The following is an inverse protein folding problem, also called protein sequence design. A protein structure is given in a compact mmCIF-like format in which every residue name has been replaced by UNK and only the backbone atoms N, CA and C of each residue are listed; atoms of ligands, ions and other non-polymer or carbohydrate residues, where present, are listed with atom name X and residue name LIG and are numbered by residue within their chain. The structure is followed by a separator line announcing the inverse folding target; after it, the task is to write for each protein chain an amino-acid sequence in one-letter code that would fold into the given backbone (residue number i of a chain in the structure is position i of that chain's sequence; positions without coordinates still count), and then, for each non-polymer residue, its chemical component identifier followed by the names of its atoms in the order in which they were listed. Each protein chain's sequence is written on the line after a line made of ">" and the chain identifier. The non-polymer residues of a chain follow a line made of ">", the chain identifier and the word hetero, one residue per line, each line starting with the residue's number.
data_IF_730151831343
#
_entry.id   IF_730151831343
#
_cell.length_a   1.000
_cell.length_b   1.000
_cell.length_c   1.000
_cell.angle_alpha   90.00
_cell.angle_beta   90.00
_cell.angle_gamma   90.00
#
_symmetry.space_group_name_H-M   'P 1'
#
loop_
_entity.id
_entity.type
_entity.pdbx_description
1 polymer ?
#
# COMPACT_ATOMS: atom_id res chain seq x y z
N UNK A 1 -14.95 20.66 76.06
CA UNK A 1 -14.70 19.33 76.17
C UNK A 1 -15.04 18.48 74.91
N UNK A 2 -14.77 18.37 73.77
CA UNK A 2 -15.84 17.49 72.69
C UNK A 2 -14.88 16.16 72.28
N UNK A 3 -16.08 15.37 72.40
CA UNK A 3 -15.76 13.73 72.07
C UNK A 3 -16.12 13.90 70.46
N UNK A 4 -14.80 13.54 69.75
CA UNK A 4 -15.04 13.01 68.45
C UNK A 4 -15.34 11.56 67.79
N UNK A 5 -16.53 11.61 67.69
CA UNK A 5 -17.17 9.79 67.13
C UNK A 5 -16.39 9.89 65.79
N UNK A 6 -15.75 8.41 65.16
CA UNK A 6 -14.93 8.06 64.04
C UNK A 6 -16.11 7.19 63.63
N UNK A 7 -16.70 7.22 63.06
CA UNK A 7 -17.48 6.48 62.03
C UNK A 7 -16.83 5.94 60.71
N UNK A 8 -16.88 4.66 61.39
CA UNK A 8 -15.91 3.46 60.46
C UNK A 8 -16.53 3.05 59.47
N UNK A 9 -16.24 3.11 58.06
CA UNK A 9 -17.21 2.47 56.99
C UNK A 9 -16.68 1.65 56.58
N UNK A 10 -17.75 0.53 56.76
CA UNK A 10 -16.42 -0.62 56.53
C UNK A 10 -17.20 -1.47 55.10
N UNK A 11 -16.53 -0.83 54.06
CA UNK A 11 -16.90 -1.41 52.42
C UNK A 11 -16.57 -2.78 52.47
N UNK A 12 -17.10 -4.00 52.11
CA UNK A 12 -17.15 -4.96 52.22
C UNK A 12 -16.93 -5.47 50.65
N UNK A 13 -15.97 -5.79 49.95
CA UNK A 13 -15.68 -6.38 48.38
C UNK A 13 -16.44 -7.85 49.05
N UNK A 14 -17.38 -7.19 47.93
CA UNK A 14 -17.66 -9.40 47.64
C UNK A 14 -17.05 -9.14 46.01
N UNK A 15 -15.73 -10.57 46.28
CA UNK A 15 -15.22 -11.03 45.04
C UNK A 15 -15.79 -12.46 44.44
N UNK A 16 -16.99 -11.24 44.24
CA UNK A 16 -17.21 -12.69 43.00
C UNK A 16 -16.33 -13.56 41.64
N UNK A 17 -16.00 -14.32 42.03
CA UNK A 17 -15.18 -15.22 41.28
C UNK A 17 -16.53 -16.34 40.01
N UNK A 18 -16.60 -15.09 38.82
CA UNK A 18 -17.33 -15.84 37.81
C UNK A 18 -16.36 -17.00 36.86
N UNK A 19 -16.16 -18.21 36.78
CA UNK A 19 -15.26 -19.11 36.20
C UNK A 19 -16.13 -19.51 34.87
N UNK A 20 -16.03 -18.30 34.07
CA UNK A 20 -16.21 -18.80 32.55
C UNK A 20 -15.30 -20.35 32.32
N UNK A 21 -16.10 -21.39 31.78
CA UNK A 21 -15.39 -22.66 30.89
C UNK A 21 -14.90 -21.64 29.89
N UNK A 22 -13.58 -22.07 29.81
CA UNK A 22 -12.51 -21.69 29.30
C UNK A 22 -12.97 -23.02 28.15
N UNK A 23 -13.66 -22.80 26.75
CA UNK A 23 -13.86 -24.08 25.87
C UNK A 23 -13.13 -23.80 24.82
N UNK A 24 -11.67 -24.21 24.90
CA UNK A 24 -10.98 -24.61 23.99
C UNK A 24 -11.39 -25.07 22.97
N UNK A 25 -12.26 -24.23 21.98
CA UNK A 25 -12.44 -24.68 20.60
C UNK A 25 -10.79 -24.93 19.63
N UNK A 26 -10.47 -26.16 19.58
CA UNK A 26 -9.47 -26.70 18.75
C UNK A 26 -10.41 -26.77 17.31
N UNK A 27 -10.38 -25.41 16.60
CA UNK A 27 -10.42 -26.02 15.31
C UNK A 27 -9.41 -25.79 14.62
N UNK A 28 -9.28 -27.30 14.30
CA UNK A 28 -8.27 -27.92 12.98
C UNK A 28 -8.81 -27.03 11.97
N UNK A 29 -8.21 -26.05 11.82
CA UNK A 29 -8.05 -24.98 10.69
C UNK A 29 -7.24 -25.97 9.71
N UNK A 30 -7.46 -26.60 9.03
CA UNK A 30 -6.79 -27.39 7.62
C UNK A 30 -6.26 -25.70 6.64
N UNK A 31 -5.32 -25.41 7.18
CA UNK A 31 -4.90 -24.04 6.53
C UNK A 31 -4.14 -25.06 4.83
N UNK A 32 -5.41 -25.17 4.13
CA UNK A 32 -5.18 -25.56 2.88
C UNK A 32 -4.38 -23.95 2.17
N UNK A 33 -3.14 -23.93 2.27
CA UNK A 33 -2.19 -22.94 1.58
C UNK A 33 -2.68 -23.34 0.05
N UNK A 34 -4.16 -22.04 -0.09
CA UNK A 34 -4.29 -22.20 -1.28
C UNK A 34 -3.11 -20.86 -1.90
N UNK A 35 -2.30 -21.37 -2.89
CA UNK A 35 -0.85 -20.57 -3.39
C UNK A 35 -2.32 -19.98 -4.47
N UNK A 36 -3.20 -18.78 -4.17
CA UNK A 36 -3.56 -17.65 -5.58
C UNK A 36 -2.49 -17.35 -6.08
N UNK A 37 -2.06 -17.59 -7.46
CA UNK A 37 -1.43 -16.88 -8.09
C UNK A 37 -1.76 -15.33 -8.39
N UNK A 38 -1.40 -14.24 -8.36
CA UNK A 38 -1.12 -13.28 -8.54
C UNK A 38 -1.19 -12.83 -9.99
N UNK A 39 -2.12 -12.32 -10.65
CA UNK A 39 -2.00 -11.89 -12.42
C UNK A 39 -0.89 -10.69 -12.13
N UNK A 40 -0.17 -10.84 -12.87
CA UNK A 40 1.15 -9.88 -13.04
C UNK A 40 0.25 -8.78 -15.14
N UNK A 41 0.35 -7.51 -14.86
CA UNK A 41 0.59 -7.03 -16.09
C UNK A 41 1.32 -6.00 -16.13
N UNK A 42 2.48 -5.66 -15.45
CA UNK A 42 3.22 -4.70 -15.71
C UNK A 42 4.64 -5.53 -16.42
N UNK A 43 5.29 -6.76 -15.54
CA UNK A 43 6.03 -7.29 -16.38
C UNK A 43 5.89 -7.80 -17.99
N UNK A 44 5.05 -8.22 -18.26
CA UNK A 44 4.75 -8.84 -19.75
C UNK A 44 3.44 -7.70 -20.60
N UNK A 45 2.65 -6.79 -20.10
CA UNK A 45 1.87 -6.15 -20.82
C UNK A 45 0.21 -7.27 -20.57
N UNK A 46 0.62 -8.39 -20.25
CA UNK A 46 -0.34 -9.26 -20.39
C UNK A 46 -1.02 -9.88 -19.27
N UNK A 47 -1.99 -9.98 -19.38
CA UNK A 47 -2.81 -11.06 -17.28
C UNK A 47 -1.90 -11.91 -17.37
N UNK A 48 -0.75 -12.37 -16.66
CA UNK A 48 0.33 -13.33 -16.58
C UNK A 48 0.67 -14.06 -15.49
N UNK A 49 0.44 -15.52 -14.92
CA UNK A 49 0.80 -15.46 -13.83
C UNK A 49 2.01 -15.51 -13.45
N UNK A 50 2.21 -15.18 -11.88
CA UNK A 50 3.66 -15.01 -11.27
C UNK A 50 5.05 -15.97 -11.81
N UNK A 51 4.00 -17.29 -11.62
CA UNK A 51 5.36 -17.96 -11.74
C UNK A 51 5.53 -18.48 -13.72
N UNK A 52 4.75 -18.18 -14.25
CA UNK A 52 5.14 -17.64 -15.32
C UNK A 52 6.03 -16.87 -16.14
N UNK A 53 5.85 -16.20 -15.28
CA UNK A 53 6.43 -14.24 -15.71
C UNK A 53 8.45 -14.58 -15.41
N UNK A 54 8.85 -14.79 -16.81
CA UNK A 54 10.60 -14.69 -16.93
C UNK A 54 11.44 -13.92 -16.24
N UNK A 55 10.64 -13.04 -15.33
CA UNK A 55 11.00 -11.60 -14.61
C UNK A 55 11.36 -11.81 -13.18
N UNK A 56 12.01 -10.88 -12.43
CA UNK A 56 11.99 -10.69 -10.91
C UNK A 56 10.64 -9.44 -10.87
N UNK A 57 9.84 -9.93 -10.17
CA UNK A 57 8.53 -9.16 -9.61
C UNK A 57 7.79 -8.91 -8.61
N UNK A 58 7.77 -8.30 -7.79
CA UNK A 58 7.11 -7.90 -6.62
C UNK A 58 6.18 -6.99 -6.83
N UNK A 59 5.05 -7.43 -6.52
CA UNK A 59 3.20 -7.17 -6.25
C UNK A 59 2.92 -6.54 -5.13
N UNK A 60 2.90 -5.34 -4.42
CA UNK A 60 2.38 -4.56 -3.97
C UNK A 60 0.76 -4.15 -4.43
N UNK A 61 -0.16 -5.08 -3.15
CA UNK A 61 -1.13 -5.00 -3.10
C UNK A 61 -2.03 -3.30 -2.64
N UNK A 62 -3.29 -3.43 -2.72
CA UNK A 62 -4.10 -2.05 -2.40
C UNK A 62 -3.83 -2.32 -0.56
N UNK A 63 -3.99 -3.85 -0.44
CA UNK A 63 -4.28 -4.09 1.43
C UNK A 63 -2.98 -3.83 1.76
N UNK A 64 -2.10 -4.14 1.18
CA UNK A 64 -0.52 -3.86 1.98
C UNK A 64 0.18 -2.46 1.93
N UNK A 65 -0.31 -1.68 1.06
CA UNK A 65 0.05 -0.24 1.07
C UNK A 65 -1.07 0.32 1.77
N UNK A 66 -2.16 0.09 1.86
CA UNK A 66 -3.56 0.70 2.89
C UNK A 66 -2.89 0.42 4.44
N UNK A 67 -2.63 -0.89 4.86
CA UNK A 67 -2.07 -0.97 6.14
C UNK A 67 -0.92 -0.63 6.94
N UNK A 68 0.51 -0.34 5.51
CA UNK A 68 1.54 0.48 5.56
C UNK A 68 0.80 2.20 5.70
N UNK A 69 -0.11 2.57 5.65
CA UNK A 69 -0.18 3.58 5.66
C UNK A 69 0.50 4.89 4.28
N UNK A 70 0.47 4.14 3.74
CA UNK A 70 1.44 4.82 2.73
C UNK A 70 0.86 5.84 1.82
N UNK A 71 1.46 7.17 2.19
CA UNK A 71 0.76 8.13 1.12
C UNK A 71 1.62 8.50 0.20
N UNK A 72 2.52 7.88 -0.04
CA UNK A 72 2.97 8.22 -1.57
C UNK A 72 3.54 6.48 -2.17
N UNK A 73 3.54 6.28 -3.56
CA UNK A 73 4.39 5.65 -4.27
C UNK A 73 5.28 5.07 -3.77
N UNK A 74 6.69 5.44 -3.38
CA UNK A 74 8.19 5.99 -2.43
C UNK A 74 7.64 5.01 -1.31
N UNK A 75 6.64 5.57 -0.60
CA UNK A 75 6.30 4.52 1.02
C UNK A 75 5.86 3.26 0.58
N UNK A 76 5.22 3.03 -0.15
CA UNK A 76 4.40 2.01 -0.31
C UNK A 76 5.76 0.59 -0.92
N UNK A 77 6.43 1.54 -1.72
CA UNK A 77 7.66 0.25 -2.33
C UNK A 77 8.53 0.70 -1.58
N UNK A 78 8.77 0.83 -0.62
CA UNK A 78 9.70 1.17 0.50
C UNK A 78 10.33 0.20 0.84
N UNK A 79 10.07 -1.26 1.61
CA UNK A 79 10.12 -2.64 1.74
C UNK A 79 10.26 -3.40 0.46
N UNK A 80 10.51 -3.37 -0.68
CA UNK A 80 10.23 -4.03 -1.53
C UNK A 80 11.79 -4.21 -1.89
N UNK A 81 12.49 -5.44 -1.67
CA UNK A 81 13.90 -5.88 -1.86
C UNK A 81 14.13 -5.29 -3.53
N UNK A 82 15.25 -4.87 -3.33
CA UNK A 82 16.41 -3.97 -4.33
C UNK A 82 15.36 -2.89 -4.70
N UNK A 83 14.61 -2.03 -4.08
CA UNK A 83 14.38 -0.66 -4.35
C UNK A 83 15.11 0.41 -3.11
N UNK A 84 15.18 1.09 -3.74
CA UNK A 84 15.99 2.23 -2.39
C UNK A 84 14.99 3.45 -3.12
N UNK A 85 14.18 3.91 -2.26
CA UNK A 85 13.15 5.34 -2.10
C UNK A 85 13.06 5.61 -0.82
N UNK A 86 14.10 6.06 -0.44
CA UNK A 86 14.56 7.65 0.27
C UNK A 86 13.85 8.81 -0.24
N UNK A 87 13.67 9.51 0.87
CA UNK A 87 13.54 11.28 0.51
C UNK A 87 15.18 11.64 -0.18
N UNK A 88 15.03 12.50 -0.76
CA UNK A 88 16.13 13.59 -1.27
C UNK A 88 16.19 14.77 -0.96
N UNK A 89 16.99 15.29 0.05
CA UNK A 89 16.80 16.20 0.87
C UNK A 89 15.21 16.18 1.73
N UNK A 90 15.05 17.86 1.77
CA UNK A 90 14.04 18.09 2.60
C UNK A 90 12.78 17.70 1.56
N UNK A 91 13.01 18.01 0.04
CA UNK A 91 11.91 18.11 -0.59
C UNK A 91 11.07 16.93 -0.85
N UNK A 92 9.57 16.85 -0.74
CA UNK A 92 8.94 15.75 -0.97
C UNK A 92 8.22 15.65 -2.27
N UNK A 93 8.49 16.25 -3.34
CA UNK A 93 8.17 16.85 -4.91
C UNK A 93 7.93 15.87 -5.47
N UNK A 94 8.56 14.97 -5.36
CA UNK A 94 9.16 13.65 -6.66
C UNK A 94 9.23 12.59 -6.02
N UNK A 95 8.85 11.52 -6.42
CA UNK A 95 8.65 10.00 -5.89
C UNK A 95 10.38 9.53 -6.50
N UNK A 96 11.10 9.89 -5.85
CA UNK A 96 12.32 9.10 -6.41
C UNK A 96 12.47 7.75 -5.90
N UNK A 97 12.53 6.36 -6.69
CA UNK A 97 12.77 5.28 -6.38
C UNK A 97 13.83 4.78 -7.68
N UNK A 98 14.69 4.29 -6.54
CA UNK A 98 15.97 3.35 -7.40
C UNK A 98 15.92 2.53 -7.55
N UNK A 99 16.14 1.67 -8.55
CA UNK A 99 15.91 0.05 -8.81
C UNK A 99 17.13 -0.61 -9.22
N UNK A 100 17.64 -1.39 -8.31
CA UNK A 100 19.30 -1.86 -8.24
C UNK A 100 20.29 -1.02 -8.24
N UNK A 101 19.93 0.37 -7.53
CA UNK A 101 21.25 1.41 -7.66
C UNK A 101 21.29 1.60 -8.73
N UNK A 102 20.54 1.65 -9.99
CA UNK A 102 20.35 2.91 -10.99
C UNK A 102 19.84 3.83 -10.41
N UNK A 103 20.60 5.04 -10.73
CA UNK A 103 19.63 6.23 -9.84
C UNK A 103 19.28 7.10 -10.70
N UNK A 104 20.33 6.91 -11.67
CA UNK A 104 19.76 8.19 -13.24
C UNK A 104 18.98 7.77 -14.00
N UNK A 105 17.97 6.37 -14.07
CA UNK A 105 16.66 6.61 -14.01
C UNK A 105 15.84 6.64 -13.35
N UNK A 106 15.77 6.95 -11.66
CA UNK A 106 14.95 6.63 -11.05
C UNK A 106 13.86 7.88 -11.33
N UNK A 107 13.93 8.64 -11.99
CA UNK A 107 12.17 9.52 -12.19
C UNK A 107 12.06 9.39 -13.76
N UNK A 108 12.47 8.07 -14.61
CA UNK A 108 12.03 7.49 -15.52
C UNK A 108 11.80 6.39 -15.36
N UNK A 109 11.65 5.43 -14.62
CA UNK A 109 11.07 4.05 -14.11
C UNK A 109 9.58 3.86 -13.53
N UNK A 110 8.62 5.15 -13.58
CA UNK A 110 7.75 4.99 -13.28
C UNK A 110 6.41 4.76 -14.58
N UNK A 111 5.27 4.25 -14.00
CA UNK A 111 4.68 4.32 -15.43
C UNK A 111 2.88 3.81 -14.93
N UNK A 112 2.09 4.60 -15.34
CA UNK A 112 1.06 4.27 -14.66
C UNK A 112 -0.04 3.57 -16.30
N UNK A 113 -1.03 2.50 -16.04
CA UNK A 113 -1.45 2.09 -17.00
C UNK A 113 -0.77 1.35 -18.20
N UNK A 114 0.50 1.05 -18.23
CA UNK A 114 1.52 1.25 -19.03
C UNK A 114 1.86 2.52 -19.87
N UNK A 115 1.41 3.26 -19.32
CA UNK A 115 2.33 4.81 -19.81
C UNK A 115 3.12 5.43 -19.03
N UNK A 116 4.25 5.64 -19.42
CA UNK A 116 5.79 6.57 -18.80
C UNK A 116 4.63 7.65 -18.63
N UNK A 117 5.11 7.74 -16.97
CA UNK A 117 5.46 8.47 -16.20
C UNK A 117 6.27 9.99 -16.18
N UNK A 118 6.22 11.18 -17.14
CA UNK A 118 6.68 12.19 -17.44
C UNK A 118 7.76 12.54 -16.34
N UNK A 119 8.74 12.46 -15.66
CA UNK A 119 9.76 13.00 -14.96
C UNK A 119 10.95 14.09 -15.83
N UNK A 120 10.95 15.06 -15.01
CA UNK A 120 12.17 16.09 -16.00
C UNK A 120 13.30 16.01 -14.96
N UNK A 121 13.93 15.27 -15.49
CA UNK A 121 15.43 14.98 -14.99
C UNK A 121 16.30 16.65 -14.98
N UNK A 122 15.65 17.74 -15.32
CA UNK A 122 16.71 18.85 -15.37
C UNK A 122 15.93 19.82 -13.90
N UNK A 123 14.37 19.53 -13.47
CA UNK A 123 14.12 20.54 -12.81
C UNK A 123 13.65 19.52 -11.59
N UNK A 124 14.03 18.28 -11.65
CA UNK A 124 13.86 17.07 -10.39
C UNK A 124 12.76 16.75 -10.18
N UNK A 125 11.59 16.93 -11.06
CA UNK A 125 10.00 17.07 -10.84
C UNK A 125 9.43 15.65 -11.46
N UNK A 126 8.76 15.07 -10.96
CA UNK A 126 7.91 13.97 -11.33
C UNK A 126 6.41 14.42 -10.89
N UNK A 127 5.22 13.36 -11.74
CA UNK A 127 4.11 13.36 -11.66
C UNK A 127 4.09 12.65 -10.35
N UNK A 128 3.43 13.14 -8.93
CA UNK A 128 3.01 12.05 -8.01
C UNK A 128 1.70 11.80 -7.97
N UNK A 129 1.67 10.33 -7.71
CA UNK A 129 0.30 9.25 -7.97
C UNK A 129 -0.02 9.35 -6.19
N UNK A 130 -1.27 9.47 -5.87
CA UNK A 130 -1.91 9.31 -4.45
C UNK A 130 -1.94 7.78 -4.26
N UNK A 131 -1.51 6.94 -3.39
CA UNK A 131 -1.91 5.59 -3.15
C UNK A 131 -3.49 5.21 -3.83
N UNK A 132 -3.69 5.88 -3.09
CA UNK A 132 -5.70 6.27 -3.18
C UNK A 132 -5.89 5.75 -4.45
N UNK A 133 -5.74 6.22 -5.59
CA UNK A 133 -6.09 5.76 -6.71
C UNK A 133 -5.57 4.67 -7.37
N UNK A 134 -4.39 3.53 -6.52
CA UNK A 134 -4.28 2.27 -7.35
C UNK A 134 -4.64 1.61 -6.93
N UNK A 135 -4.69 0.40 -7.53
CA UNK A 135 -4.85 -0.77 -7.14
C UNK A 135 -4.08 -2.16 -6.50
N UNK A 136 -2.53 -1.84 -7.93
CA UNK A 136 -1.49 -2.38 -7.45
C UNK A 136 -0.18 -0.89 -7.87
N UNK A 137 0.93 -1.82 -7.26
CA UNK A 137 2.31 -1.79 -7.04
C UNK A 137 3.03 -2.52 -7.98
N UNK A 138 3.39 -2.67 -8.84
CA UNK A 138 4.00 -3.70 -9.41
C UNK A 138 5.80 -3.43 -9.82
N UNK A 139 6.71 -3.89 -9.17
CA UNK A 139 8.08 -3.36 -9.08
C UNK A 139 8.78 -4.84 -10.03
N UNK A 140 8.71 -4.68 -11.18
CA UNK A 140 9.98 -4.96 -12.06
C UNK A 140 11.47 -4.90 -11.83
N UNK A 141 12.19 -6.10 -11.99
CA UNK A 141 13.48 -5.65 -11.54
C UNK A 141 14.23 -6.06 -12.82
N UNK A 142 15.24 -5.51 -13.22
CA UNK A 142 15.83 -5.82 -14.68
C UNK A 142 15.14 -5.11 -15.92
N UNK A 143 15.75 -5.28 -17.23
CA UNK A 143 15.69 -4.56 -18.42
C UNK A 143 14.24 -4.47 -18.88
N UNK A 144 13.70 -3.49 -18.90
CA UNK A 144 12.03 -3.71 -19.34
C UNK A 144 12.20 -2.84 -20.84
N UNK A 145 13.04 -2.86 -21.54
CA UNK A 145 12.79 -1.80 -22.61
C UNK A 145 12.34 -2.46 -23.95
N UNK A 146 12.12 -3.56 -23.47
CA UNK A 146 11.13 -4.38 -25.47
C UNK A 146 10.14 -3.96 -25.14
N UNK A 147 9.19 -3.87 -24.08
CA UNK A 147 8.02 -3.25 -23.48
C UNK A 147 7.62 -2.10 -23.58
N UNK A 148 8.42 -1.52 -22.78
CA UNK A 148 8.53 -0.11 -22.32
C UNK A 148 9.47 0.78 -23.16
N UNK A 149 10.10 0.35 -24.15
CA UNK A 149 11.02 1.40 -24.71
C UNK A 149 12.46 1.84 -23.82
N UNK A 150 12.42 2.86 -23.83
CA UNK A 150 13.56 3.64 -23.19
C UNK A 150 13.54 3.44 -21.90
N UNK A 151 13.88 3.04 -20.12
CA UNK A 151 13.78 2.60 -19.35
C UNK A 151 15.32 2.09 -18.74
N UNK A 152 15.40 2.66 -17.74
CA UNK A 152 16.25 2.65 -16.03
C UNK A 152 16.53 0.77 -16.49
N UNK A 153 17.94 0.44 -16.95
CA UNK A 153 17.94 -1.20 -16.71
C UNK A 153 18.18 -1.41 -15.52
N UNK A 154 17.99 -0.87 -14.41
CA UNK A 154 17.54 -1.16 -13.32
C UNK A 154 15.90 -2.06 -12.98
N UNK A 155 14.98 -1.61 -13.70
CA UNK A 155 13.64 -2.11 -13.71
C UNK A 155 12.91 -0.75 -14.00
N UNK A 156 11.39 -1.33 -13.83
CA UNK A 156 10.20 -0.38 -13.80
C UNK A 156 9.28 -0.94 -12.23
N UNK A 157 8.65 0.22 -12.38
CA UNK A 157 7.57 0.33 -11.26
C UNK A 157 6.45 1.02 -12.46
N UNK A 158 5.78 -0.21 -12.02
CA UNK A 158 4.13 -0.26 -12.92
C UNK A 158 2.94 0.23 -12.16
N UNK A 159 2.19 1.28 -12.03
CA UNK A 159 0.80 1.56 -11.19
C UNK A 159 -0.15 1.27 -11.96
N UNK A 160 -1.24 0.38 -11.57
CA UNK A 160 -2.28 0.08 -12.15
C UNK A 160 -3.28 0.79 -11.28
N UNK A 161 -4.25 1.85 -11.96
CA UNK A 161 -5.10 2.72 -11.63
C UNK A 161 -6.42 1.90 -10.88
N UNK A 162 -7.28 1.88 -10.66
CA UNK A 162 -8.29 1.53 -10.09
C UNK A 162 -8.95 1.19 -10.63
N UNK A 163 -9.93 0.48 -11.21
CA UNK A 163 -11.06 -0.26 -12.31
C UNK A 163 -12.38 -0.13 -11.54
N UNK A 164 -13.24 0.76 -12.70
CA UNK A 164 -14.76 0.84 -12.16
C UNK A 164 -15.37 -0.98 -11.97
N UNK A 165 -16.32 -1.00 -11.52
CA UNK A 165 -16.61 -1.91 -10.91
C UNK A 165 -18.24 -1.63 -11.71
N UNK A 166 -19.23 -2.87 -11.83
CA UNK A 166 -20.49 -2.82 -12.42
C UNK A 166 -20.95 -2.94 -10.86
N UNK A 167 -20.47 -3.80 -9.91
CA UNK A 167 -21.39 -4.17 -8.55
C UNK A 167 -21.29 -2.55 -7.60
N UNK A 168 -22.50 -2.05 -7.25
CA UNK A 168 -22.72 -0.81 -6.70
C UNK A 168 -21.64 -1.04 -5.12
N UNK A 169 -20.71 -0.07 -5.20
CA UNK A 169 -20.24 0.23 -4.20
C UNK A 169 -19.32 1.78 -3.81
N UNK A 170 -19.10 2.33 -2.97
CA UNK A 170 -18.19 3.08 -2.64
C UNK A 170 -17.64 3.03 -0.95
N UNK A 171 -16.65 4.12 -1.70
CA UNK A 171 -15.61 4.31 -0.03
C UNK A 171 -15.02 5.63 -0.05
N UNK A 172 -15.11 6.17 1.27
CA UNK A 172 -15.08 7.37 2.07
C UNK A 172 -13.48 6.99 3.23
N UNK A 173 -12.47 8.09 2.49
CA UNK A 173 -11.53 8.23 3.28
C UNK A 173 -11.27 9.92 3.70
N UNK A 174 -11.00 9.71 5.43
CA UNK A 174 -11.14 11.05 5.89
C UNK A 174 -9.69 10.56 6.47
N UNK A 175 -8.79 11.82 6.70
CA UNK A 175 -7.56 11.96 6.97
C UNK A 175 -6.88 13.14 7.80
N UNK A 176 -6.41 13.03 8.75
CA UNK A 176 -6.23 14.07 9.40
C UNK A 176 -4.40 13.85 9.67
N UNK A 177 -3.89 14.87 9.92
CA UNK A 177 -1.81 14.66 10.36
C UNK A 177 -1.76 15.92 11.19
N UNK A 178 -0.69 15.71 11.33
CA UNK A 178 0.24 17.17 11.70
C UNK A 178 0.05 18.00 10.79
N UNK A 179 0.80 19.58 11.49
CA UNK A 179 0.82 20.51 11.04
C UNK A 179 -0.83 21.31 9.91
N UNK A 180 -1.92 21.10 10.51
CA UNK A 180 -3.12 21.17 10.08
C UNK A 180 -3.51 20.76 8.62
N UNK A 181 -2.81 19.45 8.22
CA UNK A 181 -3.13 18.63 7.31
C UNK A 181 -4.37 18.25 7.42
N UNK A 182 -5.11 18.07 6.50
CA UNK A 182 -6.40 17.38 6.63
C UNK A 182 -7.14 17.33 5.48
N UNK A 183 -8.11 16.03 5.17
CA UNK A 183 -8.46 16.18 4.16
C UNK A 183 -9.40 14.73 3.85
N UNK A 184 -10.41 14.76 2.78
CA UNK A 184 -11.04 13.90 2.14
C UNK A 184 -10.96 13.59 0.59
N UNK A 185 -11.22 11.62 0.59
CA UNK A 185 -11.30 11.40 -0.19
C UNK A 185 -12.48 10.53 -0.53
N UNK A 186 -13.30 10.08 -1.69
CA UNK A 186 -14.21 9.26 -2.03
C UNK A 186 -14.54 8.59 -3.14
N UNK A 187 -14.84 7.81 -3.36
CA UNK A 187 -14.74 6.48 -4.59
C UNK A 187 -16.12 6.26 -4.97
N UNK A 188 -16.71 6.03 -6.13
CA UNK A 188 -18.23 5.60 -6.04
C UNK A 188 -17.93 4.96 -7.28
N UNK A 189 -18.58 3.71 -7.52
CA UNK A 189 -18.54 3.11 -8.49
C UNK A 189 -19.71 1.99 -8.41
N UNK A 190 -19.98 1.64 -9.83
CA UNK A 190 -21.54 0.90 -9.88
C UNK A 190 -21.94 0.97 -11.48
N UNK A 191 -23.07 0.26 -11.95
CA UNK A 191 -23.51 0.47 -13.68
C UNK A 191 -24.59 1.84 -13.16
N UNK A 192 -24.24 2.45 -14.29
CA UNK A 192 -25.44 3.51 -14.81
C UNK A 192 -26.66 3.24 -15.10
N UNK A 193 -26.66 1.98 -15.67
CA UNK A 193 -27.93 1.33 -16.47
C UNK A 193 -28.26 0.08 -16.25
N UNK A 194 -29.58 -0.08 -15.70
CA UNK A 194 -29.93 -1.67 -15.82
C UNK A 194 -29.37 -2.35 -17.36
#
# INVERSE_FOLDING_TARGET
>A
MFAKTRLALVVGWVTGSVAFPLLAQETTKNDTVVVTSQMQSGATKLATPDLETPQSVSIITREQFEEQGATSVRQAVSYTPGVYSNQIGASNRFDYIVLRGFSDGSLDNVYLDGLKMMGDTNSHSSLVVDPWFLEDIEVVRGPASVLYGRSSPGGIVALTSRKPSFDAGGEVKLFAGNNNQRGAAFDVTGALDD
#
